data_IF_498246718439
#
_entry.id   IF_498246718439
#
_cell.length_a   1.000
_cell.length_b   1.000
_cell.length_c   1.000
_cell.angle_alpha   90.00
_cell.angle_beta   90.00
_cell.angle_gamma   90.00
#
_symmetry.space_group_name_H-M   'P 1'
#
loop_
_entity.id
_entity.type
_entity.pdbx_description
1 polymer ?
#
# COMPACT_ATOMS: atom_id res chain seq x y z
N UNK A 1 8.78 2.98 20.83
CA UNK A 1 9.74 1.70 20.37
C UNK A 1 9.73 0.77 19.16
N UNK A 2 9.63 0.29 18.41
CA UNK A 2 9.84 -0.74 17.83
C UNK A 2 8.98 -1.64 18.20
N UNK A 3 7.91 -1.81 17.98
CA UNK A 3 6.96 -3.45 18.82
C UNK A 3 7.48 -4.36 17.19
N UNK A 4 6.65 -5.36 18.66
CA UNK A 4 6.33 -6.60 16.93
C UNK A 4 5.41 -6.35 16.75
N UNK A 5 5.04 -6.73 15.18
CA UNK A 5 4.19 -6.87 14.36
C UNK A 5 4.07 -8.08 13.62
N UNK A 6 2.99 -8.60 13.86
CA UNK A 6 2.83 -9.77 12.54
C UNK A 6 1.44 -9.37 11.13
N UNK A 7 2.87 -9.24 10.44
CA UNK A 7 1.68 -8.73 9.49
C UNK A 7 0.27 -9.03 8.37
N UNK A 8 0.06 -10.79 8.89
CA UNK A 8 -1.16 -10.88 8.48
C UNK A 8 -2.43 -10.37 9.09
N UNK A 9 -1.93 -10.11 10.50
CA UNK A 9 -2.79 -9.43 11.15
C UNK A 9 -3.23 -8.02 11.10
N UNK A 10 -2.08 -7.37 10.95
CA UNK A 10 -2.13 -5.82 9.77
C UNK A 10 -3.16 -5.63 8.62
N UNK A 11 -3.05 -6.54 7.90
CA UNK A 11 -3.15 -6.61 6.10
C UNK A 11 -4.64 -6.95 6.86
N UNK A 12 -4.87 -8.20 7.84
CA UNK A 12 -6.64 -8.61 7.77
C UNK A 12 -7.61 -7.50 8.57
N UNK A 13 -6.60 -6.69 9.53
CA UNK A 13 -7.37 -5.56 10.19
C UNK A 13 -8.24 -4.40 8.87
N UNK A 14 -6.70 -3.57 8.12
CA UNK A 14 -6.98 -3.04 7.21
C UNK A 14 -8.47 -3.83 6.47
N UNK A 15 -8.54 -5.18 5.70
CA UNK A 15 -9.18 -5.12 5.11
C UNK A 15 -10.92 -5.28 5.20
N UNK A 16 -10.68 -5.60 6.74
CA UNK A 16 -12.01 -5.47 7.46
C UNK A 16 -12.45 -4.70 8.02
N UNK A 17 -11.45 -3.38 8.01
CA UNK A 17 -12.12 -1.98 8.54
C UNK A 17 -12.61 -1.77 7.29
N UNK A 18 -11.51 -1.91 5.68
CA UNK A 18 -12.44 -1.47 4.21
C UNK A 18 -13.07 -2.28 3.99
N UNK A 19 -14.07 -3.51 4.19
CA UNK A 19 -14.70 -4.20 3.44
C UNK A 19 -15.95 -3.78 2.83
N UNK A 20 -16.40 -2.15 3.15
CA UNK A 20 -17.95 -2.11 2.59
C UNK A 20 -17.28 -1.16 1.07
N UNK A 21 -15.82 -0.61 1.54
CA UNK A 21 -15.47 -0.08 -0.10
C UNK A 21 -14.81 -1.16 -1.18
N UNK A 22 -14.21 -2.58 -0.91
CA UNK A 22 -14.10 -3.38 -1.65
C UNK A 22 -14.90 -3.96 -2.11
N UNK A 23 -16.50 -4.15 -1.49
CA UNK A 23 -17.70 -4.52 -1.99
C UNK A 23 -18.15 -3.56 -2.77
N UNK A 24 -17.91 -2.55 -2.78
CA UNK A 24 -18.92 -1.01 -3.37
C UNK A 24 -18.21 -1.17 -4.76
N UNK A 25 -16.57 -1.12 -4.78
CA UNK A 25 -16.03 -1.29 -5.99
C UNK A 25 -15.97 -2.42 -6.80
N UNK A 26 -16.29 -3.70 -6.14
CA UNK A 26 -16.17 -4.75 -7.08
C UNK A 26 -14.41 -5.03 -6.96
N UNK A 27 -14.08 -5.18 -5.86
CA UNK A 27 -12.50 -5.48 -5.83
C UNK A 27 -12.30 -6.70 -4.70
N UNK A 28 -11.48 -7.56 -4.90
CA UNK A 28 -11.58 -8.86 -4.51
C UNK A 28 -10.26 -8.63 -3.75
N UNK A 29 -10.19 -8.68 -2.10
CA UNK A 29 -8.77 -8.50 -1.60
C UNK A 29 -7.68 -10.01 -1.89
N UNK A 30 -6.96 -10.33 -2.00
CA UNK A 30 -6.18 -11.56 -2.40
C UNK A 30 -4.79 -11.61 -1.04
N UNK A 31 -4.36 -12.31 -0.21
CA UNK A 31 -3.40 -12.23 0.81
C UNK A 31 -2.92 -13.72 0.01
N UNK A 32 -1.40 -13.43 -0.11
CA UNK A 32 -0.45 -14.84 -0.10
C UNK A 32 0.89 -14.25 0.12
N UNK A 33 2.25 -15.36 0.29
CA UNK A 33 3.25 -15.57 1.03
C UNK A 33 3.45 -15.72 2.16
N UNK A 34 4.41 -15.16 3.16
CA UNK A 34 4.86 -15.47 4.48
C UNK A 34 3.93 -14.96 5.31
N UNK A 35 2.97 -15.62 5.42
CA UNK A 35 1.59 -15.20 6.48
C UNK A 35 1.95 -15.01 7.64
N UNK A 36 3.21 -15.79 8.21
CA UNK A 36 3.21 -15.58 9.54
C UNK A 36 4.73 -14.84 9.72
N UNK A 37 4.92 -13.60 8.89
CA UNK A 37 6.32 -12.54 9.12
C UNK A 37 5.54 -11.89 10.22
N UNK A 38 6.49 -11.79 11.37
CA UNK A 38 6.67 -11.01 12.33
C UNK A 38 7.81 -9.98 11.86
N UNK A 39 7.53 -8.79 12.52
CA UNK A 39 8.12 -7.67 11.65
C UNK A 39 8.50 -6.53 13.20
N UNK A 40 9.76 -5.64 12.97
CA UNK A 40 9.63 -4.80 13.51
C UNK A 40 9.30 -3.22 13.32
N UNK A 41 8.25 -3.23 14.12
CA UNK A 41 7.95 -1.60 13.90
C UNK A 41 6.91 -1.06 14.80
N UNK A 42 6.01 0.32 14.34
CA UNK A 42 4.99 0.59 15.49
C UNK A 42 4.17 0.19 14.60
N UNK A 43 2.86 -0.60 15.22
CA UNK A 43 1.39 -1.28 15.04
C UNK A 43 0.54 -0.12 14.39
N UNK A 44 0.78 0.85 15.15
CA UNK A 44 -0.30 2.00 14.66
C UNK A 44 0.41 2.32 12.99
N UNK A 45 1.68 3.02 13.38
CA UNK A 45 2.42 4.16 11.93
C UNK A 45 2.22 2.30 11.16
N UNK A 46 2.19 1.25 10.87
CA UNK A 46 2.41 0.49 10.16
C UNK A 46 0.95 0.32 9.70
N UNK A 47 0.04 0.48 10.87
CA UNK A 47 -1.81 0.52 9.84
C UNK A 47 -1.81 1.67 9.09
N UNK A 48 -1.72 2.76 9.81
CA UNK A 48 -1.29 4.37 8.91
C UNK A 48 -0.91 4.40 7.60
N UNK A 49 0.34 2.93 7.28
CA UNK A 49 0.82 3.52 6.22
C UNK A 49 0.11 2.26 5.72
N UNK A 50 -0.50 1.20 6.02
CA UNK A 50 -0.95 0.11 4.85
C UNK A 50 -2.40 0.50 4.47
N UNK A 51 -2.93 1.11 5.60
CA UNK A 51 -4.37 1.97 5.27
C UNK A 51 -4.34 3.25 4.08
N UNK A 52 -3.41 3.94 3.88
CA UNK A 52 -3.29 4.67 3.07
C UNK A 52 -3.10 4.27 1.47
N UNK A 53 -2.08 2.97 1.61
CA UNK A 53 -2.19 2.45 0.42
C UNK A 53 -2.94 2.00 0.01
N UNK A 54 -3.69 1.45 0.55
CA UNK A 54 -5.49 0.33 0.05
C UNK A 54 -6.15 1.49 0.02
N UNK A 55 -6.24 2.62 0.39
CA UNK A 55 -7.32 3.47 0.46
C UNK A 55 -7.10 4.41 -1.29
N UNK A 56 -5.64 4.39 -1.89
CA UNK A 56 -5.36 4.71 -3.14
C UNK A 56 -5.79 3.32 -3.58
N UNK A 57 -5.31 2.13 -3.48
CA UNK A 57 -5.65 1.02 -4.26
C UNK A 57 -6.86 0.68 -4.90
N UNK A 58 -7.88 0.97 -3.74
CA UNK A 58 -8.96 0.70 -4.13
C UNK A 58 -10.11 2.31 -5.30
N UNK A 59 -9.36 3.41 -4.62
CA UNK A 59 -9.80 4.83 -5.51
C UNK A 59 -9.45 4.64 -7.10
N UNK A 60 -8.00 4.14 -6.83
CA UNK A 60 -7.57 3.80 -8.25
C UNK A 60 -7.46 2.67 -9.35
N UNK A 61 -8.31 1.80 -8.94
CA UNK A 61 -8.80 0.68 -9.61
C UNK A 61 -10.36 0.38 -9.08
N UNK A 62 -10.94 1.32 -8.90
CA UNK A 62 -12.74 1.39 -9.20
C UNK A 62 -13.01 1.80 -10.56
N UNK A 63 -13.67 0.67 -11.39
CA UNK A 63 -14.41 0.53 -12.68
C UNK A 63 -15.24 -0.39 -12.64
N UNK A 64 -16.42 -0.25 -13.18
CA UNK A 64 -17.42 -0.77 -12.59
C UNK A 64 -17.85 -2.22 -13.95
N UNK A 65 -16.32 -2.08 -14.93
CA UNK A 65 -16.86 -3.44 -15.78
C UNK A 65 -16.69 -4.71 -15.89
N UNK A 66 -15.46 -5.09 -14.29
CA UNK A 66 -15.13 -6.21 -14.07
C UNK A 66 -14.83 -6.28 -12.47
N UNK A 67 -14.47 -7.34 -11.99
CA UNK A 67 -13.92 -7.77 -10.92
C UNK A 67 -12.66 -7.34 -10.56
N UNK A 68 -11.63 -6.79 -10.21
CA UNK A 68 -10.22 -6.48 -10.00
C UNK A 68 -9.50 -6.89 -8.89
N UNK A 69 -8.36 -7.53 -8.82
CA UNK A 69 -7.90 -7.93 -7.28
C UNK A 69 -7.15 -6.96 -7.26
N UNK A 70 -7.15 -6.86 -5.36
CA UNK A 70 -5.88 -5.92 -4.53
C UNK A 70 -5.14 -7.05 -4.11
N UNK A 71 -4.09 -7.41 -4.21
CA UNK A 71 -3.02 -8.61 -4.16
C UNK A 71 -2.03 -8.12 -2.86
N UNK A 72 -1.75 -8.43 -1.50
CA UNK A 72 -1.10 -8.37 -0.39
C UNK A 72 -0.01 -9.71 -0.43
N UNK A 73 1.04 -9.47 -1.17
CA UNK A 73 1.94 -10.84 -1.13
C UNK A 73 2.93 -10.12 0.14
N UNK A 74 3.58 -11.15 1.03
CA UNK A 74 4.61 -11.41 1.55
C UNK A 74 5.45 -11.47 1.46
N UNK A 75 6.65 -11.20 1.26
CA UNK A 75 7.75 -11.90 0.66
C UNK A 75 9.20 -12.03 1.22
N UNK A 76 9.55 -13.29 1.34
CA UNK A 76 10.53 -13.21 2.47
C UNK A 76 12.11 -12.92 1.49
N UNK A 77 12.91 -11.80 1.44
CA UNK A 77 13.79 -11.68 0.63
C UNK A 77 15.38 -12.10 1.01
N UNK A 78 15.31 -12.34 2.37
CA UNK A 78 16.82 -12.70 2.95
C UNK A 78 16.20 -13.52 4.64
N UNK A 79 17.36 -13.84 4.79
CA UNK A 79 16.86 -14.10 6.38
C UNK A 79 16.63 -12.86 7.58
N UNK A 80 17.16 -11.73 7.29
CA UNK A 80 16.65 -10.49 7.69
C UNK A 80 15.87 -9.59 7.98
N UNK A 81 15.25 -9.42 6.18
CA UNK A 81 13.98 -9.24 5.63
C UNK A 81 13.23 -9.68 4.86
N UNK A 82 11.86 -9.18 5.16
CA UNK A 82 11.24 -9.11 4.05
C UNK A 82 10.05 -8.05 3.98
N UNK A 83 9.22 -8.26 2.39
CA UNK A 83 8.64 -6.95 2.26
C UNK A 83 7.19 -7.63 1.86
N UNK A 84 6.53 -6.27 2.07
CA UNK A 84 5.04 -6.31 2.02
C UNK A 84 5.03 -5.70 0.66
N UNK A 85 4.66 -6.22 -0.45
CA UNK A 85 3.83 -5.45 -1.89
C UNK A 85 1.88 -5.62 -1.25
N UNK A 86 1.60 -4.53 -1.87
CA UNK A 86 0.38 -4.12 -2.11
C UNK A 86 -0.02 -3.73 -3.50
N UNK A 87 -0.34 -4.44 -4.29
CA UNK A 87 -0.43 -4.62 -5.92
C UNK A 87 -1.89 -4.32 -6.17
N UNK A 88 -2.30 -3.18 -6.74
CA UNK A 88 -3.67 -2.94 -7.59
C UNK A 88 -3.42 -2.59 -9.05
N UNK A 89 -4.76 -3.16 -9.59
CA UNK A 89 -4.47 -3.16 -10.88
C UNK A 89 -5.62 -2.13 -11.74
N UNK A 90 -5.23 -0.68 -10.98
CA UNK A 90 -5.62 0.61 -11.38
C UNK A 90 -5.08 0.94 -12.70
N UNK A 91 -5.63 2.59 -12.51
CA UNK A 91 -5.32 3.31 -13.83
C UNK A 91 -3.82 3.55 -13.86
N UNK A 92 -2.92 3.03 -12.97
CA UNK A 92 -1.04 3.17 -12.93
C UNK A 92 -0.64 5.01 -12.60
N UNK A 93 0.43 5.09 -12.28
CA UNK A 93 1.17 6.09 -11.96
C UNK A 93 1.77 6.14 -13.55
N UNK A 94 1.67 7.26 -14.43
CA UNK A 94 2.82 7.94 -15.24
C UNK A 94 4.26 7.97 -14.63
N UNK A 95 5.17 7.69 -15.27
CA UNK A 95 7.18 7.46 -14.75
C UNK A 95 7.19 8.42 -14.61
N UNK A 96 6.89 10.05 -15.45
CA UNK A 96 7.12 11.05 -15.05
C UNK A 96 6.71 11.55 -13.80
N UNK A 97 5.82 11.01 -13.08
CA UNK A 97 5.20 11.71 -11.90
C UNK A 97 5.34 10.68 -10.02
N UNK A 98 6.66 9.32 -10.87
CA UNK A 98 6.38 8.14 -10.05
C UNK A 98 6.97 8.94 -8.66
N UNK A 99 8.13 9.67 -8.82
CA UNK A 99 9.15 10.48 -7.58
C UNK A 99 8.18 11.51 -7.08
N UNK A 100 7.37 12.19 -7.96
CA UNK A 100 6.66 13.40 -7.39
C UNK A 100 5.26 12.94 -6.71
N UNK A 101 4.35 11.78 -6.59
CA UNK A 101 3.74 11.59 -5.65
C UNK A 101 4.30 11.19 -4.38
N UNK A 102 5.47 10.84 -4.14
CA UNK A 102 6.22 11.22 -2.76
C UNK A 102 6.43 12.86 -2.18
N UNK A 103 6.13 13.49 -2.86
CA UNK A 103 6.19 15.17 -2.85
C UNK A 103 4.98 15.79 -1.81
N UNK A 104 4.82 16.06 -0.64
CA UNK A 104 3.47 16.95 -0.35
C UNK A 104 2.89 17.70 -1.18
N UNK A 105 1.64 17.45 -0.91
CA UNK A 105 0.60 18.38 -1.97
C UNK A 105 0.72 17.97 -3.70
N UNK A 106 1.42 16.95 -3.49
CA UNK A 106 1.36 16.31 -5.52
C UNK A 106 -0.21 15.72 -5.42
N UNK A 107 -0.69 16.22 -6.47
CA UNK A 107 -2.17 15.17 -7.12
C UNK A 107 -2.31 14.64 -7.82
N UNK A 108 -1.26 14.69 -9.58
CA UNK A 108 -1.03 14.26 -10.66
C UNK A 108 -2.79 15.06 -11.28
N UNK A 109 -2.21 14.34 -12.65
CA UNK A 109 -3.57 15.01 -13.52
C UNK A 109 -5.02 14.28 -13.09
N UNK A 110 -4.89 13.35 -12.27
CA UNK A 110 -5.77 12.02 -12.10
C UNK A 110 -6.57 12.79 -10.90
N UNK A 111 -5.56 12.91 -10.16
CA UNK A 111 -5.92 13.49 -8.45
C UNK A 111 -6.53 15.12 -8.44
N UNK A 112 -6.85 16.09 -9.74
CA UNK A 112 -7.13 17.51 -9.98
C UNK A 112 -8.28 17.27 -10.54
N UNK A 113 -8.95 16.22 -11.05
CA UNK A 113 -10.09 15.99 -11.33
C UNK A 113 -11.09 14.88 -10.43
N UNK A 114 -10.14 14.58 -9.15
CA UNK A 114 -10.83 14.18 -7.76
C UNK A 114 -10.72 15.08 -6.55
N UNK A 115 -11.96 15.94 -6.32
CA UNK A 115 -11.52 16.89 -4.99
C UNK A 115 -10.84 16.63 -4.29
N UNK A 116 -11.42 14.96 -3.78
CA UNK A 116 -10.84 14.58 -2.47
C UNK A 116 -9.40 14.18 -1.89
N UNK A 117 -8.20 14.80 -3.07
CA UNK A 117 -7.05 14.13 -3.12
C UNK A 117 -6.46 15.49 -2.57
N UNK A 118 -5.73 14.82 -1.27
CA UNK A 118 -4.84 16.38 -0.67
C UNK A 118 -3.81 16.26 -1.05
N UNK A 119 -3.16 15.04 -2.03
CA UNK A 119 -1.79 14.69 -1.91
C UNK A 119 -0.89 14.79 -0.73
N UNK A 120 -1.22 14.53 0.44
CA UNK A 120 -0.69 14.03 1.23
C UNK A 120 -0.24 12.47 2.03
N UNK A 121 -0.97 11.59 1.17
CA UNK A 121 -1.08 10.05 1.61
C UNK A 121 0.57 9.84 1.45
N UNK A 122 0.83 9.41 0.67
CA UNK A 122 2.00 8.83 0.26
C UNK A 122 3.43 9.57 0.53
N UNK A 123 3.12 11.03 0.73
CA UNK A 123 4.18 11.78 1.86
C UNK A 123 4.45 11.25 2.56
N UNK A 124 3.38 11.15 3.52
CA UNK A 124 3.11 10.77 4.86
C UNK A 124 3.86 9.26 5.06
N UNK A 125 3.01 8.47 3.90
CA UNK A 125 3.86 7.16 4.32
C UNK A 125 5.25 6.73 3.77
N UNK A 126 6.18 7.32 3.07
CA UNK A 126 7.23 7.26 2.86
C UNK A 126 7.96 7.92 4.10
N UNK A 127 7.42 8.87 4.30
CA UNK A 127 8.05 10.01 6.06
C UNK A 127 8.13 8.91 7.06
N UNK A 128 7.36 8.30 6.95
CA UNK A 128 6.60 7.50 8.07
C UNK A 128 7.90 6.03 8.34
N UNK A 129 7.21 5.65 7.11
CA UNK A 129 8.71 4.46 6.54
C UNK A 129 9.89 4.64 6.71
N UNK A 130 10.47 5.95 6.64
CA UNK A 130 11.85 5.86 6.64
C UNK A 130 12.35 6.32 8.13
N UNK A 131 11.12 7.55 9.27
CA UNK A 131 11.40 7.01 10.74
C UNK A 131 11.42 5.70 11.11
N UNK A 132 10.86 4.83 10.83
CA UNK A 132 10.78 3.47 11.25
C UNK A 132 11.55 2.17 10.63
N UNK A 133 12.45 3.25 9.57
CA UNK A 133 13.59 2.29 9.17
C UNK A 133 13.03 1.65 8.70
N UNK A 134 12.10 1.52 7.76
CA UNK A 134 11.28 0.39 6.34
C UNK A 134 11.78 1.32 4.99
N UNK A 135 12.01 0.32 4.25
CA UNK A 135 12.24 0.65 3.10
C UNK A 135 10.86 1.06 1.84
N UNK A 136 10.56 2.50 1.32
CA UNK A 136 9.46 2.32 0.92
C UNK A 136 9.47 2.86 -0.80
N UNK A 137 8.79 1.59 -1.75
CA UNK A 137 8.92 2.12 -3.20
C UNK A 137 7.96 1.70 -3.78
N UNK A 138 7.87 2.70 -4.31
CA UNK A 138 6.58 2.74 -5.65
C UNK A 138 7.35 2.14 -7.03
N UNK A 139 6.28 1.39 -7.79
CA UNK A 139 6.81 1.00 -9.28
C UNK A 139 5.26 0.50 -10.00
N UNK A 140 5.07 1.70 -10.99
CA UNK A 140 3.53 1.55 -11.69
C UNK A 140 3.75 1.68 -12.78
N UNK A 141 3.16 1.25 -14.23
CA UNK A 141 2.67 1.36 -15.44
C UNK A 141 1.29 2.21 -15.69
N UNK A 142 1.05 2.44 -16.88
CA UNK A 142 -0.17 3.46 -16.75
C UNK A 142 -0.54 2.16 -17.75
N UNK A 143 -1.97 2.05 -17.66
CA UNK A 143 -2.92 1.21 -17.95
C UNK A 143 -3.27 -0.66 -16.39
N UNK A 144 -1.98 -0.87 -16.21
CA UNK A 144 -1.11 -1.98 -15.79
C UNK A 144 -1.72 -1.94 -13.88
N UNK A 145 -1.74 -0.54 -13.26
CA UNK A 145 -1.63 -0.34 -11.88
C UNK A 145 -0.34 -0.25 -11.12
N UNK A 146 -0.45 -0.09 -9.98
CA UNK A 146 0.79 0.47 -8.85
C UNK A 146 0.81 -1.29 -8.14
N UNK A 147 2.22 -1.10 -7.10
CA UNK A 147 2.61 -1.92 -6.55
C UNK A 147 3.47 -1.01 -5.67
N UNK A 148 3.01 -0.64 -4.68
CA UNK A 148 3.81 -0.62 -3.24
C UNK A 148 4.70 -1.43 -2.59
N UNK A 149 5.72 -1.25 -2.32
CA UNK A 149 6.35 -2.55 -1.55
C UNK A 149 6.79 -1.49 -0.14
N UNK A 150 7.03 -2.33 0.72
CA UNK A 150 7.33 -1.91 2.04
C UNK A 150 8.64 -3.04 2.44
N UNK A 151 9.18 -2.51 2.85
CA UNK A 151 10.63 -3.69 3.03
C UNK A 151 10.68 -3.37 4.71
N UNK A 152 10.81 -4.48 5.34
CA UNK A 152 11.03 -4.44 7.20
C UNK A 152 12.01 -5.45 7.20
N UNK A 153 12.64 -5.44 8.63
CA UNK A 153 13.49 -5.94 9.41
C UNK A 153 12.56 -7.55 10.34
N UNK A 154 12.82 -8.48 10.28
CA UNK A 154 12.29 -9.26 10.57
C UNK A 154 12.95 -9.68 12.36
N UNK A 155 11.69 -9.47 12.80
CA UNK A 155 12.02 -10.23 14.19
C UNK A 155 12.20 -11.52 13.87
N UNK A 156 13.85 -12.15 14.56
CA UNK A 156 14.20 -13.70 14.64
C UNK A 156 13.25 -14.13 15.54
#
# INVERSE_FOLDING_TARGET
MPTTVNLYFSINKVIKRNKNLFLYNNLLPKVEGDIDAVVLSDEKWNEFIIEQVVSNAIKYSAEKSSAKIITFKVERISKAHVTLKIIDEGIGIPNSDIDRVLEPFFTGENGRLNRDSTGIGLYLCATIAKKLNHEFKITSMVGEGTTVSIQYLLKN
#
